data_IF_379669440356
#
_entry.id   IF_379669440356
#
_cell.length_a   1.000
_cell.length_b   1.000
_cell.length_c   1.000
_cell.angle_alpha   90.00
_cell.angle_beta   90.00
_cell.angle_gamma   90.00
#
_symmetry.space_group_name_H-M   'P 1'
#
loop_
_entity.id
_entity.type
_entity.pdbx_description
1 polymer ?
#
# COMPACT_ATOMS: atom_id res chain seq x y z
N UNK A 1 -34.62 26.15 -51.37
CA UNK A 1 -34.30 26.25 -49.99
C UNK A 1 -34.52 25.20 -49.02
N UNK A 2 -33.97 23.92 -49.12
CA UNK A 2 -34.24 22.74 -48.45
C UNK A 2 -33.79 22.65 -47.10
N UNK A 3 -34.71 22.33 -45.91
CA UNK A 3 -34.26 21.57 -44.90
C UNK A 3 -33.18 20.97 -44.26
N UNK A 4 -32.57 20.95 -43.62
CA UNK A 4 -31.73 19.98 -43.16
C UNK A 4 -32.45 18.44 -42.56
N UNK A 5 -32.22 17.18 -42.72
CA UNK A 5 -32.80 16.39 -42.03
C UNK A 5 -31.84 15.75 -40.65
N UNK A 6 -32.52 15.80 -39.91
CA UNK A 6 -31.94 15.51 -38.48
C UNK A 6 -31.74 13.44 -38.60
N UNK A 7 -30.64 13.28 -38.67
CA UNK A 7 -30.27 11.89 -38.38
C UNK A 7 -30.63 10.95 -37.29
N UNK A 8 -31.70 10.52 -37.60
CA UNK A 8 -31.48 9.85 -36.10
C UNK A 8 -30.71 8.21 -36.50
N UNK A 9 -29.41 8.68 -35.66
CA UNK A 9 -28.34 7.72 -34.85
C UNK A 9 -29.21 6.28 -34.90
N UNK A 10 -29.20 5.13 -35.19
CA UNK A 10 -29.74 3.84 -35.24
C UNK A 10 -29.39 3.02 -33.57
N UNK A 11 -30.36 3.41 -32.65
CA UNK A 11 -30.25 3.16 -31.21
C UNK A 11 -30.54 1.66 -30.94
N UNK A 12 -29.37 0.43 -31.30
CA UNK A 12 -30.02 -0.68 -31.25
C UNK A 12 -30.05 -0.85 -29.65
N UNK A 13 -31.42 -1.50 -29.23
CA UNK A 13 -31.69 -1.71 -27.96
C UNK A 13 -31.73 -3.35 -28.19
N UNK A 14 -30.36 -3.60 -27.60
CA UNK A 14 -30.53 -5.25 -26.97
C UNK A 14 -31.22 -5.41 -25.97
N UNK A 15 -32.77 -6.18 -26.11
CA UNK A 15 -33.13 -6.69 -24.97
C UNK A 15 -32.10 -7.53 -23.90
N UNK A 16 -32.28 -6.94 -22.48
CA UNK A 16 -31.46 -7.76 -21.78
C UNK A 16 -32.28 -9.23 -21.26
N UNK A 17 -31.56 -10.05 -20.88
CA UNK A 17 -32.67 -11.25 -19.99
C UNK A 17 -32.25 -11.71 -19.19
N UNK A 18 -31.55 -10.76 -18.20
CA UNK A 18 -31.06 -10.81 -17.17
C UNK A 18 -32.06 -9.82 -16.42
N UNK A 19 -32.92 -10.47 -15.47
CA UNK A 19 -33.72 -9.83 -14.49
C UNK A 19 -32.88 -8.60 -13.74
N UNK A 20 -33.31 -7.44 -13.99
CA UNK A 20 -32.29 -6.23 -13.40
C UNK A 20 -33.33 -6.36 -11.96
N UNK A 21 -32.97 -6.36 -10.60
CA UNK A 21 -32.91 -6.53 -9.54
C UNK A 21 -33.91 -5.07 -8.85
N UNK A 22 -35.16 -4.70 -9.70
CA UNK A 22 -35.77 -3.67 -9.01
C UNK A 22 -35.50 -3.64 -7.73
N UNK A 23 -35.39 -4.08 -6.87
CA UNK A 23 -35.08 -3.84 -5.47
C UNK A 23 -33.74 -4.35 -4.67
N UNK A 24 -32.88 -3.58 -4.91
CA UNK A 24 -31.37 -3.78 -4.23
C UNK A 24 -30.53 -3.03 -3.33
N UNK A 25 -31.62 -2.15 -2.42
CA UNK A 25 -30.75 -1.45 -1.23
C UNK A 25 -29.39 -2.41 -0.82
N UNK A 26 -28.26 -1.93 -1.16
CA UNK A 26 -27.06 -2.97 -0.68
C UNK A 26 -26.98 -2.92 0.78
N UNK A 27 -27.94 -4.58 1.18
CA UNK A 27 -28.01 -5.10 1.88
C UNK A 27 -27.04 -4.95 3.50
N UNK A 28 -26.71 -4.33 4.45
CA UNK A 28 -25.50 -4.07 5.25
C UNK A 28 -25.14 -5.29 5.86
N UNK A 29 -24.52 -6.08 5.57
CA UNK A 29 -24.06 -7.30 6.20
C UNK A 29 -23.60 -6.97 7.71
N UNK A 30 -23.80 -7.38 8.40
CA UNK A 30 -23.66 -6.76 9.80
C UNK A 30 -21.82 -8.13 10.46
N UNK A 31 -20.95 -7.57 10.74
CA UNK A 31 -19.02 -8.54 11.31
C UNK A 31 -18.76 -8.29 10.03
N UNK A 32 -19.04 -7.83 8.97
CA UNK A 32 -18.41 -7.86 7.48
C UNK A 32 -17.72 -6.82 7.39
N UNK A 33 -16.03 -6.49 6.99
CA UNK A 33 -15.77 -5.36 6.57
C UNK A 33 -16.02 -4.35 5.78
N UNK A 34 -15.96 -3.25 6.06
CA UNK A 34 -16.84 -2.27 4.89
C UNK A 34 -15.97 -1.42 4.49
N UNK A 35 -15.41 -1.02 3.45
CA UNK A 35 -14.99 0.34 2.71
C UNK A 35 -16.21 1.77 2.28
N UNK A 36 -16.08 2.69 3.48
CA UNK A 36 -16.87 4.07 2.96
C UNK A 36 -16.39 4.70 2.12
N UNK A 37 -16.41 5.41 0.96
CA UNK A 37 -15.49 6.58 0.42
C UNK A 37 -16.62 7.92 0.23
N UNK A 38 -15.79 8.59 0.84
CA UNK A 38 -16.74 10.16 0.75
C UNK A 38 -15.88 10.40 -0.28
N UNK A 39 -16.63 10.89 -1.44
CA UNK A 39 -16.51 11.67 -3.01
C UNK A 39 -17.27 12.05 -3.48
N UNK A 40 -16.69 12.89 -4.45
CA UNK A 40 -17.63 13.48 -6.06
C UNK A 40 -17.90 12.80 -7.15
N UNK A 41 -17.40 11.27 -6.73
CA UNK A 41 -17.03 10.59 -8.30
C UNK A 41 -17.53 9.19 -7.72
N UNK A 42 -19.09 8.55 -7.06
CA UNK A 42 -19.12 7.67 -6.66
C UNK A 42 -19.44 6.39 -7.87
N UNK A 43 -19.61 6.93 -9.06
CA UNK A 43 -19.76 5.97 -10.26
C UNK A 43 -18.14 5.51 -10.49
N UNK A 44 -17.30 6.20 -9.79
CA UNK A 44 -15.69 5.38 -10.07
C UNK A 44 -15.75 4.68 -9.23
N UNK A 45 -16.03 4.10 -8.58
CA UNK A 45 -16.88 2.71 -7.41
C UNK A 45 -17.47 1.76 -8.10
N UNK A 46 -17.66 0.54 -7.70
CA UNK A 46 -16.34 -0.52 -7.44
C UNK A 46 -14.73 -0.46 -8.28
N UNK A 47 -15.12 0.37 -9.63
CA UNK A 47 -14.10 0.27 -10.43
C UNK A 47 -13.20 -1.07 -10.97
N UNK A 48 -12.27 -0.65 -10.65
CA UNK A 48 -10.69 -2.70 -10.77
C UNK A 48 -11.90 -3.33 -9.65
N UNK A 49 -12.09 -2.39 -8.15
CA UNK A 49 -12.12 -3.55 -7.11
C UNK A 49 -13.69 -4.13 -7.54
N UNK A 50 -14.14 -4.31 -8.49
CA UNK A 50 -15.28 -5.20 -8.81
C UNK A 50 -14.69 -5.92 -9.55
N UNK A 51 -13.25 -6.48 -10.11
CA UNK A 51 -13.32 -7.22 -11.10
C UNK A 51 -11.85 -8.01 -9.85
N UNK A 52 -12.23 -9.89 -11.18
CA UNK A 52 -10.88 -10.43 -10.39
C UNK A 52 -11.26 -11.28 -9.03
N UNK A 53 -10.53 -11.52 -7.77
CA UNK A 53 -10.55 -11.61 -6.87
C UNK A 53 -11.25 -10.64 -5.41
N UNK A 54 -10.86 -9.51 -5.48
CA UNK A 54 -11.88 -8.67 -4.93
C UNK A 54 -13.23 -8.80 -5.25
N UNK A 55 -13.35 -8.57 -6.15
CA UNK A 55 -14.70 -8.33 -6.72
C UNK A 55 -15.41 -9.59 -6.89
N UNK A 56 -14.97 -10.72 -6.82
CA UNK A 56 -15.58 -12.22 -6.58
C UNK A 56 -15.62 -12.21 -4.74
N UNK A 57 -15.38 -11.71 -4.28
CA UNK A 57 -15.23 -11.94 -2.35
C UNK A 57 -16.12 -10.62 -2.26
N UNK A 58 -16.56 -9.39 -2.99
CA UNK A 58 -17.49 -9.17 -2.59
C UNK A 58 -18.72 -9.28 -2.74
N UNK A 59 -18.88 -9.91 -3.63
CA UNK A 59 -20.39 -10.76 -4.37
C UNK A 59 -20.41 -12.02 -3.42
N UNK A 60 -19.17 -12.34 -2.93
CA UNK A 60 -19.38 -13.69 -1.53
C UNK A 60 -19.67 -12.94 -0.11
N UNK A 61 -19.76 -11.97 -0.68
CA UNK A 61 -20.08 -11.18 1.04
C UNK A 61 -19.21 -11.12 2.17
N UNK A 62 -17.87 -11.73 1.02
CA UNK A 62 -16.78 -11.48 2.22
C UNK A 62 -16.47 -9.59 2.78
N UNK A 63 -16.45 -8.74 2.15
CA UNK A 63 -16.61 -7.08 2.27
C UNK A 63 -17.31 -6.25 1.58
N UNK A 64 -17.85 -5.34 1.91
CA UNK A 64 -18.70 -4.26 0.87
C UNK A 64 -17.86 -3.22 0.80
N UNK A 65 -17.98 -2.40 -0.44
CA UNK A 65 -18.21 -0.82 -0.31
C UNK A 65 -19.32 0.06 -0.53
N UNK A 66 -18.94 0.93 0.33
CA UNK A 66 -20.52 2.00 -0.15
C UNK A 66 -19.66 3.42 -0.02
N UNK A 67 -20.40 4.28 -0.85
CA UNK A 67 -19.71 5.12 -1.70
C UNK A 67 -21.16 6.51 -1.12
N UNK A 68 -20.32 7.22 -0.53
CA UNK A 68 -21.06 8.42 -0.30
C UNK A 68 -20.90 9.52 -1.11
N UNK A 69 -21.85 10.57 -2.01
CA UNK A 69 -21.63 11.13 -2.83
C UNK A 69 -21.82 12.49 -2.10
N UNK A 70 -20.15 13.04 -1.95
CA UNK A 70 -20.49 14.47 -1.20
C UNK A 70 -21.50 15.60 -1.71
N UNK A 71 -21.76 15.62 -3.12
CA UNK A 71 -22.14 16.54 -3.71
C UNK A 71 -24.01 16.37 -2.68
N UNK A 72 -24.63 15.59 -2.33
CA UNK A 72 -25.84 15.45 -1.54
C UNK A 72 -25.46 15.93 -0.45
N UNK A 73 -24.53 16.70 0.13
CA UNK A 73 -24.33 17.21 1.45
C UNK A 73 -24.01 18.72 0.91
N UNK A 74 -23.98 19.10 -0.36
CA UNK A 74 -23.55 20.64 -1.20
C UNK A 74 -24.46 21.46 -0.45
N UNK A 75 -23.95 22.97 -0.68
CA UNK A 75 -24.75 23.95 -0.58
C UNK A 75 -25.86 24.37 -1.13
N UNK A 76 -27.06 25.02 -0.57
CA UNK A 76 -27.94 25.70 -2.28
C UNK A 76 -28.01 25.13 -3.19
N UNK A 77 -28.79 25.80 -4.54
CA UNK A 77 -29.66 24.04 -5.43
C UNK A 77 -28.30 24.01 -6.49
N UNK A 78 -27.12 24.29 -6.35
CA UNK A 78 -26.25 23.60 -7.22
C UNK A 78 -25.68 22.97 -6.40
N UNK A 79 -25.97 22.46 -5.07
CA UNK A 79 -24.77 21.29 -4.29
C UNK A 79 -23.56 21.68 -4.46
N UNK A 80 -22.91 22.82 -4.13
CA UNK A 80 -21.87 23.71 -3.94
C UNK A 80 -20.92 22.81 -2.73
N UNK A 81 -19.77 22.22 -2.87
CA UNK A 81 -18.92 21.58 -2.60
C UNK A 81 -17.44 22.24 -1.87
N UNK A 82 -17.42 22.94 -2.89
CA UNK A 82 -16.26 23.95 -2.66
C UNK A 82 -15.96 25.40 -2.71
N UNK A 83 -15.32 26.02 -2.07
CA UNK A 83 -14.81 27.46 -1.99
C UNK A 83 -13.66 27.93 -2.60
N UNK A 84 -13.39 29.50 -3.01
CA UNK A 84 -11.73 30.19 -2.87
C UNK A 84 -11.23 29.85 -1.67
N UNK A 85 -9.60 29.68 -1.55
CA UNK A 85 -9.36 29.39 -0.49
C UNK A 85 -8.56 30.71 -0.10
N UNK A 86 -9.19 30.85 1.68
CA UNK A 86 -8.59 32.34 2.48
C UNK A 86 -7.06 32.43 1.91
N UNK A 87 -7.13 33.56 2.14
CA UNK A 87 -5.70 33.96 1.74
C UNK A 87 -5.41 34.32 -0.05
N UNK A 88 -6.58 34.08 -0.34
CA UNK A 88 -6.17 34.03 -1.99
C UNK A 88 -5.07 32.50 -2.22
N UNK A 89 -4.82 33.04 -4.20
CA UNK A 89 -4.50 31.50 -4.29
C UNK A 89 -5.29 30.98 -5.60
N UNK A 90 -4.89 30.61 -6.52
CA UNK A 90 -5.47 29.55 -7.82
C UNK A 90 -6.19 28.23 -7.32
N UNK A 91 -7.72 27.57 -7.71
CA UNK A 91 -8.33 26.79 -7.19
C UNK A 91 -9.25 27.10 -6.38
N UNK A 92 -10.02 25.42 -5.86
CA UNK A 92 -11.30 25.43 -4.98
C UNK A 92 -10.38 24.96 -3.80
N UNK A 93 -11.09 24.89 -2.51
CA UNK A 93 -11.27 24.11 -1.84
C UNK A 93 -11.92 23.31 -0.94
N UNK A 94 -12.25 22.22 -1.13
CA UNK A 94 -13.48 21.58 -0.09
C UNK A 94 -13.79 21.88 0.89
N UNK A 95 -15.05 22.49 1.23
CA UNK A 95 -16.08 23.46 2.61
C UNK A 95 -16.18 22.44 3.65
N UNK A 96 -15.34 22.96 4.65
CA UNK A 96 -15.36 22.38 6.00
C UNK A 96 -17.12 21.54 6.77
N UNK A 97 -18.16 22.87 6.18
CA UNK A 97 -19.23 22.23 6.69
C UNK A 97 -20.01 21.72 6.02
N UNK A 98 -19.92 20.95 4.63
CA UNK A 98 -20.07 20.17 3.83
C UNK A 98 -19.50 19.01 3.96
N UNK A 99 -18.17 18.69 4.14
CA UNK A 99 -17.13 17.45 4.63
C UNK A 99 -17.65 17.14 5.80
N UNK A 100 -17.99 17.97 6.85
CA UNK A 100 -18.54 17.58 8.24
C UNK A 100 -20.05 17.15 8.47
N UNK A 101 -20.69 17.28 7.78
CA UNK A 101 -22.14 16.82 7.08
C UNK A 101 -21.97 14.95 6.64
N UNK A 102 -21.08 15.11 5.39
CA UNK A 102 -21.03 14.30 4.89
C UNK A 102 -20.25 13.00 5.63
N UNK A 103 -19.10 12.99 6.58
CA UNK A 103 -18.47 11.93 7.48
C UNK A 103 -19.36 12.00 8.93
N UNK A 104 -20.17 12.71 9.23
CA UNK A 104 -21.28 12.50 10.32
C UNK A 104 -21.93 11.82 10.11
N UNK A 105 -22.59 11.84 8.64
CA UNK A 105 -23.23 10.37 7.90
C UNK A 105 -22.83 9.38 7.66
N UNK A 106 -21.23 9.22 7.30
CA UNK A 106 -20.57 8.16 6.86
C UNK A 106 -20.57 7.45 7.87
N UNK A 107 -20.50 7.93 9.29
CA UNK A 107 -19.92 7.32 10.75
C UNK A 107 -20.90 7.08 11.57
N UNK A 108 -22.12 7.08 10.88
CA UNK A 108 -23.38 6.90 12.06
C UNK A 108 -23.70 5.09 12.19
N UNK A 109 -22.86 4.44 11.36
CA UNK A 109 -23.13 2.95 11.63
C UNK A 109 -21.39 2.01 11.24
N UNK A 110 -20.78 3.39 11.66
CA UNK A 110 -19.24 2.43 11.93
C UNK A 110 -19.23 2.42 13.73
N UNK A 111 -18.94 0.82 12.90
CA UNK A 111 -18.65 0.60 14.85
C UNK A 111 -17.51 -0.65 14.95
N UNK A 112 -16.63 -0.22 16.37
CA UNK A 112 -15.34 -1.11 16.47
C UNK A 112 -14.41 -0.12 15.98
N UNK A 113 -13.16 -0.45 15.63
CA UNK A 113 -12.10 0.37 15.27
C UNK A 113 -12.47 0.61 13.58
N UNK A 114 -12.89 1.43 13.47
CA UNK A 114 -12.96 1.75 12.06
C UNK A 114 -12.29 3.75 12.13
N UNK A 115 -11.00 3.35 11.30
CA UNK A 115 -10.28 4.91 11.04
C UNK A 115 -11.09 5.64 9.48
N UNK A 116 -10.84 7.23 10.05
CA UNK A 116 -10.92 7.71 9.38
C UNK A 116 -9.92 8.06 8.30
N UNK A 117 -9.91 8.43 6.92
CA UNK A 117 -8.61 8.69 5.96
C UNK A 117 -8.33 9.96 5.64
N UNK A 118 -7.82 10.50 5.09
CA UNK A 118 -7.68 11.32 3.85
C UNK A 118 -6.53 10.61 3.44
N UNK A 119 -7.17 10.91 2.04
CA UNK A 119 -5.96 10.44 0.88
C UNK A 119 -5.68 11.60 0.26
N UNK A 120 -4.43 11.58 0.65
CA UNK A 120 -3.06 13.05 0.90
C UNK A 120 -1.76 13.00 0.64
N UNK A 121 -1.22 13.66 -0.33
CA UNK A 121 0.73 13.31 -0.35
C UNK A 121 0.93 13.96 0.83
N UNK A 122 0.54 14.62 1.54
CA UNK A 122 1.44 14.92 2.45
C UNK A 122 1.51 13.93 3.82
N UNK A 123 -0.37 13.09 3.43
CA UNK A 123 0.51 11.65 4.63
C UNK A 123 1.68 11.09 4.53
N UNK A 124 1.90 9.79 5.53
CA UNK A 124 2.55 8.97 5.72
C UNK A 124 2.54 8.06 4.48
N UNK A 125 3.39 7.34 3.62
CA UNK A 125 3.63 6.78 2.39
C UNK A 125 2.70 5.22 3.28
N UNK A 126 1.55 4.91 2.19
CA UNK A 126 1.32 3.94 2.32
C UNK A 126 2.05 2.82 2.32
N UNK A 127 1.99 1.35 2.99
CA UNK A 127 2.68 0.70 2.66
C UNK A 127 2.26 -0.77 3.08
N UNK A 128 2.41 -1.96 3.78
CA UNK A 128 2.15 -3.43 3.60
C UNK A 128 1.39 -3.71 5.36
N UNK A 129 2.61 -2.72 5.98
CA UNK A 129 1.74 -2.74 7.43
C UNK A 129 0.78 -2.09 7.55
N UNK A 130 0.53 -0.93 6.75
CA UNK A 130 -0.58 -0.02 6.70
C UNK A 130 -1.61 -0.70 6.38
N UNK A 131 -1.56 -1.92 5.49
CA UNK A 131 -2.46 -2.68 4.49
C UNK A 131 -3.01 -3.65 6.23
N UNK A 132 -2.19 -4.45 6.61
CA UNK A 132 -2.20 -5.41 7.85
C UNK A 132 -3.23 -4.48 8.67
N UNK A 133 -2.86 -3.78 8.87
CA UNK A 133 -3.47 -2.92 10.29
C UNK A 133 -5.03 -2.29 10.10
N UNK A 134 -5.22 -1.46 8.22
CA UNK A 134 -6.61 -1.64 7.96
C UNK A 134 -7.59 -2.93 8.14
N UNK A 135 -6.89 -3.86 7.61
CA UNK A 135 -7.95 -5.35 7.20
C UNK A 135 -7.68 -6.01 8.69
N UNK A 136 -7.45 -5.49 9.73
CA UNK A 136 -7.38 -6.15 10.74
C UNK A 136 -8.73 -5.19 11.15
N UNK A 137 -9.20 -4.04 10.87
CA UNK A 137 -10.12 -3.22 11.33
C UNK A 137 -11.47 -3.61 11.10
N UNK A 138 -12.54 -3.36 11.58
CA UNK A 138 -13.73 -3.47 11.47
C UNK A 138 -14.59 -2.71 10.22
N UNK A 139 -13.77 -2.03 10.01
CA UNK A 139 -13.88 -1.23 8.09
C UNK A 139 -13.21 0.08 8.26
N UNK A 140 -13.43 0.80 7.21
CA UNK A 140 -12.87 2.15 7.08
C UNK A 140 -13.83 2.99 6.43
N UNK A 141 -13.50 4.46 6.86
CA UNK A 141 -14.11 5.61 6.02
C UNK A 141 -12.79 6.22 5.23
N UNK A 142 -12.78 6.81 3.92
CA UNK A 142 -11.82 7.01 2.97
C UNK A 142 -12.38 8.76 2.26
N UNK A 143 -11.77 9.44 2.67
CA UNK A 143 -11.88 10.80 1.99
C UNK A 143 -11.20 10.87 0.43
N UNK A 144 -11.77 10.91 -0.39
CA UNK A 144 -11.06 11.41 -1.27
C UNK A 144 -11.26 12.71 -1.97
N UNK A 145 -10.50 13.38 -1.49
CA UNK A 145 -9.76 14.47 -2.12
C UNK A 145 -10.21 15.23 -3.13
N UNK A 146 -10.02 16.52 -3.86
CA UNK A 146 -10.10 17.25 -4.93
C UNK A 146 -9.69 18.64 -5.03
N UNK A 147 -9.66 18.88 -5.85
CA UNK A 147 -9.43 20.66 -6.07
C UNK A 147 -7.74 20.72 -5.34
N UNK A 148 -7.45 22.03 -4.64
CA UNK A 148 -6.44 22.00 -3.79
C UNK A 148 -6.84 21.27 -2.35
N UNK A 149 -7.61 20.12 -2.16
CA UNK A 149 -7.59 19.57 -1.15
C UNK A 149 -8.80 20.11 -0.19
N UNK A 150 -9.04 19.30 1.09
CA UNK A 150 -10.09 19.44 2.15
C UNK A 150 -9.18 20.40 2.91
N UNK A 151 -10.22 21.53 3.75
CA UNK A 151 -10.30 22.43 4.66
C UNK A 151 -9.63 22.14 5.87
N UNK A 152 -8.09 22.20 6.53
CA UNK A 152 -7.69 21.75 7.35
C UNK A 152 -8.09 21.45 8.77
N UNK A 153 -9.18 22.59 9.14
CA UNK A 153 -9.97 22.48 9.99
C UNK A 153 -11.13 21.20 10.03
N UNK A 154 -11.14 20.60 9.09
CA UNK A 154 -11.96 19.24 8.96
C UNK A 154 -11.26 17.72 9.28
N UNK A 155 -9.74 18.09 9.16
CA UNK A 155 -8.42 16.98 9.33
C UNK A 155 -8.60 17.54 10.51
N UNK A 156 -8.10 18.28 11.46
CA UNK A 156 -8.22 18.57 13.07
C UNK A 156 -9.22 18.21 13.59
N UNK A 157 -10.72 18.29 13.20
CA UNK A 157 -11.47 18.67 14.33
C UNK A 157 -12.04 16.55 14.67
N UNK A 158 -11.94 16.28 13.12
CA UNK A 158 -12.10 14.41 13.40
C UNK A 158 -10.70 13.92 13.34
N UNK A 159 -9.43 14.17 13.99
CA UNK A 159 -8.14 13.88 13.97
C UNK A 159 -8.08 12.79 12.73
N UNK A 160 -8.56 13.58 11.81
CA UNK A 160 -8.38 12.36 10.03
C UNK A 160 -6.76 12.01 10.44
N UNK A 161 -6.69 11.06 9.89
CA UNK A 161 -5.28 10.41 9.58
C UNK A 161 -5.26 10.47 7.97
N UNK A 162 -3.99 11.14 7.60
CA UNK A 162 -3.49 10.64 6.56
C UNK A 162 -3.24 10.01 5.67
N UNK A 163 -2.95 9.90 4.37
CA UNK A 163 -2.05 8.50 3.89
C UNK A 163 -2.19 8.79 2.37
N UNK A 164 -0.86 8.78 2.05
CA UNK A 164 -0.45 9.27 1.34
C UNK A 164 0.27 7.80 0.03
N UNK A 165 -0.46 7.72 -1.39
CA UNK A 165 0.19 6.90 -2.25
C UNK A 165 1.62 6.72 -2.95
N UNK A 166 2.35 7.73 -2.42
CA UNK A 166 3.90 8.18 -3.01
C UNK A 166 3.94 9.45 -3.43
N UNK A 167 4.73 9.44 -3.24
CA UNK A 167 5.74 10.99 -3.98
C UNK A 167 5.34 11.97 -5.20
N UNK A 168 4.18 11.32 -5.44
CA UNK A 168 3.84 12.30 -6.50
C UNK A 168 2.17 13.00 -6.67
N UNK A 169 1.45 13.63 -7.19
CA UNK A 169 0.34 14.16 -7.17
C UNK A 169 -0.55 13.65 -8.20
N UNK A 170 -1.85 13.47 -7.90
CA UNK A 170 -2.97 12.92 -8.21
C UNK A 170 -4.21 13.66 -8.41
N UNK A 171 -5.23 14.17 -9.72
CA UNK A 171 -6.28 14.51 -10.08
C UNK A 171 -7.18 14.34 -8.61
N UNK A 172 -7.14 13.91 -7.87
CA UNK A 172 -8.14 13.16 -6.72
C UNK A 172 -7.79 11.72 -5.97
N UNK A 173 -8.28 12.07 -4.63
CA UNK A 173 -8.03 10.36 -3.86
C UNK A 173 -8.86 8.90 -4.43
N UNK A 174 -9.66 9.25 -5.63
CA UNK A 174 -10.19 7.84 -5.77
C UNK A 174 -9.30 6.71 -6.28
N UNK A 175 -8.43 7.16 -7.30
CA UNK A 175 -7.29 6.14 -7.24
C UNK A 175 -6.49 5.44 -6.17
N UNK A 176 -6.43 6.56 -5.24
CA UNK A 176 -5.36 5.74 -4.08
C UNK A 176 -6.14 5.65 -3.12
N UNK A 177 -7.87 5.91 -2.88
CA UNK A 177 -8.63 5.09 -2.22
C UNK A 177 -8.64 3.37 -2.59
N UNK A 178 -8.63 3.50 -4.24
CA UNK A 178 -9.26 1.82 -4.86
C UNK A 178 -7.48 1.03 -4.47
N UNK A 179 -6.24 1.76 -4.61
CA UNK A 179 -5.54 0.62 -4.45
C UNK A 179 -5.54 0.57 -2.79
N UNK A 180 -5.92 1.14 -1.93
CA UNK A 180 -5.44 1.38 -0.41
C UNK A 180 -6.42 0.07 -0.21
N UNK A 181 -7.46 0.15 -0.94
CA UNK A 181 -8.48 -0.76 -0.34
C UNK A 181 -8.33 -2.13 -1.29
N UNK A 182 -7.89 -1.96 -2.18
CA UNK A 182 -7.46 -3.67 -2.67
C UNK A 182 -6.28 -4.40 -2.03
N UNK A 183 -5.59 -3.39 -2.03
CA UNK A 183 -4.18 -4.10 -0.85
C UNK A 183 -4.59 -4.76 0.58
N UNK A 184 -5.70 -3.98 1.04
CA UNK A 184 -6.17 -4.18 2.19
C UNK A 184 -6.94 -5.34 2.34
N UNK A 185 -8.10 -5.63 1.59
CA UNK A 185 -9.09 -6.55 0.90
C UNK A 185 -8.82 -7.99 0.63
N UNK A 186 -7.71 -8.19 -0.19
CA UNK A 186 -6.69 -9.15 -0.45
C UNK A 186 -6.46 -9.94 1.05
N UNK A 187 -6.03 -9.30 2.21
CA UNK A 187 -5.48 -9.92 3.43
C UNK A 187 -6.45 -10.02 4.31
N UNK A 188 -8.10 -9.90 4.00
CA UNK A 188 -9.01 -10.02 4.73
C UNK A 188 -9.04 -11.75 4.58
N UNK A 189 -9.83 -12.66 5.69
CA UNK A 189 -9.93 -13.94 5.78
C UNK A 189 -10.75 -14.25 4.89
N UNK A 190 -10.34 -15.69 3.98
CA UNK A 190 -11.24 -16.05 3.07
C UNK A 190 -10.85 -15.69 1.21
N UNK A 191 -9.93 -14.13 1.35
CA UNK A 191 -10.25 -13.62 0.58
C UNK A 191 -9.46 -13.95 -0.77
N UNK A 192 -8.19 -14.77 -0.35
CA UNK A 192 -7.19 -15.06 -0.84
C UNK A 192 -7.23 -16.85 -0.96
N UNK A 193 -7.30 -17.27 -1.86
CA UNK A 193 -7.51 -18.68 -1.99
C UNK A 193 -6.85 -19.94 -1.16
N UNK A 194 -5.32 -19.35 -0.94
CA UNK A 194 -4.24 -19.99 -0.47
C UNK A 194 -3.32 -19.06 0.79
N UNK A 195 -3.37 -19.58 2.08
CA UNK A 195 -2.76 -19.06 3.11
C UNK A 195 -1.48 -18.50 2.69
N UNK A 196 -0.61 -19.29 2.11
CA UNK A 196 0.62 -19.74 1.76
C UNK A 196 0.98 -18.78 0.72
N UNK A 197 0.41 -18.07 0.38
CA UNK A 197 0.37 -17.09 -0.90
C UNK A 197 0.69 -15.77 -0.11
N UNK A 198 0.70 -15.75 0.61
CA UNK A 198 0.53 -14.16 2.01
C UNK A 198 2.05 -14.04 2.61
N UNK A 199 2.22 -15.30 3.07
CA UNK A 199 3.46 -15.36 3.36
C UNK A 199 4.70 -15.56 3.06
N UNK A 200 4.92 -15.78 1.56
CA UNK A 200 6.38 -15.53 0.59
C UNK A 200 6.25 -14.76 -0.38
N UNK A 201 5.59 -13.18 -0.04
CA UNK A 201 5.20 -12.28 -0.90
C UNK A 201 5.90 -11.40 -0.80
N UNK A 202 6.79 -10.25 -1.57
CA UNK A 202 7.27 -9.39 -1.41
C UNK A 202 6.69 -8.40 -0.50
N UNK A 203 7.88 -8.24 0.32
CA UNK A 203 6.99 -6.98 1.87
C UNK A 203 7.12 -7.55 2.97
N UNK A 204 6.19 -8.55 2.98
CA UNK A 204 5.95 -9.51 4.34
C UNK A 204 7.08 -10.08 5.21
N UNK A 205 8.15 -10.21 5.12
CA UNK A 205 9.01 -10.33 5.62
C UNK A 205 10.03 -9.19 5.13
N UNK A 206 10.11 -8.36 4.62
CA UNK A 206 10.75 -7.29 4.39
C UNK A 206 11.50 -7.06 2.98
N UNK A 207 11.59 -8.37 2.41
CA UNK A 207 12.53 -8.48 1.48
C UNK A 207 11.39 -8.14 0.25
N UNK A 208 11.85 -8.06 -0.84
CA UNK A 208 11.67 -8.34 -2.27
C UNK A 208 11.32 -9.94 -2.60
N UNK A 209 10.63 -10.44 -3.15
CA UNK A 209 10.18 -12.13 -4.28
C UNK A 209 11.25 -12.38 -4.65
N UNK A 210 11.35 -13.74 -4.77
CA UNK A 210 12.28 -14.37 -5.95
C UNK A 210 11.95 -14.18 -7.43
N UNK A 211 12.32 -14.48 -8.21
CA UNK A 211 11.99 -14.34 -9.46
C UNK A 211 11.38 -15.95 -9.71
N UNK A 212 9.95 -15.61 -10.23
CA UNK A 212 9.15 -16.53 -10.71
C UNK A 212 9.41 -16.86 -11.91
N UNK A 213 9.66 -18.43 -12.15
CA UNK A 213 9.27 -19.36 -13.33
C UNK A 213 7.81 -19.70 -13.58
N UNK A 214 7.67 -20.34 -15.13
CA UNK A 214 6.45 -21.32 -15.35
C UNK A 214 7.04 -21.45 -16.79
N UNK A 215 5.95 -22.79 -17.10
CA UNK A 215 6.35 -23.35 -18.68
C UNK A 215 5.96 -22.55 -19.56
N UNK A 216 6.57 -22.68 -20.42
CA UNK A 216 7.52 -23.58 -21.20
C UNK A 216 9.14 -23.45 -20.33
N UNK A 217 9.61 -25.14 -20.41
CA UNK A 217 10.92 -25.39 -19.71
C UNK A 217 11.88 -24.32 -20.31
N UNK A 218 12.28 -24.13 -21.17
CA UNK A 218 12.85 -23.30 -22.82
C UNK A 218 11.77 -22.24 -23.14
N UNK A 219 12.35 -21.01 -23.17
CA UNK A 219 11.92 -19.67 -24.00
C UNK A 219 12.90 -19.59 -24.60
N UNK A 220 12.95 -19.04 -25.85
CA UNK A 220 14.36 -18.22 -26.69
C UNK A 220 15.80 -18.16 -26.28
N UNK A 221 16.18 -19.72 -25.82
CA UNK A 221 17.38 -20.10 -25.62
C UNK A 221 17.64 -19.81 -23.62
N UNK A 222 16.45 -19.19 -23.17
CA UNK A 222 16.64 -18.89 -21.67
C UNK A 222 15.79 -20.37 -20.64
N UNK A 223 16.38 -21.27 -20.54
CA UNK A 223 16.21 -21.86 -19.64
C UNK A 223 15.59 -21.86 -17.97
N UNK A 224 14.36 -22.42 -17.70
CA UNK A 224 13.76 -22.85 -16.60
C UNK A 224 15.44 -23.03 -15.86
N UNK A 225 15.75 -22.24 -14.61
CA UNK A 225 17.00 -22.72 -13.53
C UNK A 225 16.76 -24.36 -13.31
N UNK A 226 17.77 -25.13 -13.21
CA UNK A 226 17.54 -26.74 -12.83
C UNK A 226 17.26 -26.58 -11.25
N UNK A 227 17.71 -26.18 -10.97
CA UNK A 227 17.29 -26.19 -9.46
C UNK A 227 15.42 -25.93 -9.21
N UNK A 228 14.68 -25.35 -9.98
CA UNK A 228 13.49 -25.16 -9.91
C UNK A 228 12.93 -26.52 -10.62
N UNK A 229 13.50 -27.16 -11.59
CA UNK A 229 13.26 -28.37 -12.40
C UNK A 229 13.34 -29.88 -11.50
N UNK A 230 14.34 -29.58 -10.09
CA UNK A 230 14.42 -30.85 -9.45
C UNK A 230 13.82 -31.73 -8.54
N UNK A 231 12.49 -30.81 -8.25
CA UNK A 231 11.97 -31.46 -7.61
C UNK A 231 12.07 -31.67 -5.90
N UNK A 232 13.12 -31.08 -5.63
CA UNK A 232 13.94 -31.07 -4.22
C UNK A 232 13.94 -30.08 -3.32
N UNK A 233 12.91 -29.69 -2.73
CA UNK A 233 11.71 -28.49 -2.28
C UNK A 233 12.68 -27.67 -1.10
N UNK A 234 13.44 -28.34 -0.57
CA UNK A 234 14.86 -27.70 0.68
C UNK A 234 15.63 -27.03 -0.11
N UNK A 235 16.15 -27.41 -1.42
CA UNK A 235 17.08 -27.10 -2.11
C UNK A 235 16.75 -25.57 -3.54
N UNK A 236 15.00 -25.94 -3.34
CA UNK A 236 14.25 -24.81 -3.90
C UNK A 236 13.94 -23.90 -3.16
N UNK A 237 13.42 -24.11 -1.71
CA UNK A 237 13.24 -22.83 -1.13
C UNK A 237 14.47 -21.94 -0.23
N UNK A 238 16.13 -22.69 -0.61
CA UNK A 238 16.96 -22.20 -0.26
C UNK A 238 17.42 -21.10 -1.61
N UNK A 239 17.18 -21.69 -2.92
CA UNK A 239 17.67 -21.07 -4.08
C UNK A 239 16.10 -19.70 -4.10
N UNK A 240 15.10 -20.26 -3.54
CA UNK A 240 14.33 -18.82 -3.19
C UNK A 240 14.75 -17.51 -2.69
N UNK A 241 15.34 -17.93 -1.56
CA UNK A 241 15.49 -17.09 -0.34
C UNK A 241 16.68 -16.33 -1.03
N UNK A 242 17.61 -17.16 -0.86
CA UNK A 242 19.37 -16.45 -1.71
C UNK A 242 19.10 -15.41 -2.89
N UNK A 243 18.09 -15.68 -4.12
CA UNK A 243 17.61 -14.80 -5.09
C UNK A 243 16.49 -13.51 -4.49
N UNK A 244 15.69 -13.66 -3.02
CA UNK A 244 15.11 -12.83 -2.53
C UNK A 244 15.80 -11.46 -2.37
N UNK A 245 16.52 -12.33 -1.80
CA UNK A 245 17.96 -11.41 -0.41
C UNK A 245 19.04 -10.21 -1.83
N UNK A 246 19.42 -11.35 -3.05
CA UNK A 246 20.20 -10.63 -3.79
C UNK A 246 19.17 -9.87 -4.74
N UNK A 247 18.16 -9.66 -5.01
CA UNK A 247 17.09 -9.06 -5.76
C UNK A 247 16.94 -8.01 -5.12
N UNK A 248 16.65 -8.04 -3.50
CA UNK A 248 16.25 -7.16 -2.45
C UNK A 248 17.51 -5.94 -2.70
N UNK A 249 18.68 -6.49 -2.34
CA UNK A 249 20.13 -5.57 -2.27
C UNK A 249 20.57 -4.93 -3.24
N UNK A 250 20.17 -5.68 -4.68
CA UNK A 250 20.25 -4.47 -5.74
C UNK A 250 19.37 -3.73 -5.84
N UNK A 251 17.93 -3.72 -5.79
CA UNK A 251 16.70 -3.36 -6.40
C UNK A 251 16.26 -1.94 -5.21
N UNK A 252 16.15 -3.12 -4.28
CA UNK A 252 15.75 -2.01 -2.83
C UNK A 252 16.75 -1.86 -1.45
N UNK A 253 17.95 -1.32 -1.80
CA UNK A 253 19.30 -1.36 -0.14
C UNK A 253 18.56 -0.90 0.44
N UNK A 254 17.57 0.42 0.04
CA UNK A 254 16.73 0.82 1.75
C UNK A 254 16.03 -0.76 2.16
N UNK A 255 15.28 -1.42 1.55
CA UNK A 255 14.87 -2.53 2.46
C UNK A 255 15.39 -3.78 2.98
N UNK A 256 16.69 -3.75 2.17
CA UNK A 256 17.85 -4.67 2.60
C UNK A 256 18.56 -4.19 3.77
N UNK A 257 19.16 -3.07 3.88
CA UNK A 257 19.41 -2.47 4.79
C UNK A 257 18.77 -2.15 6.38
N UNK A 258 17.12 -2.39 5.83
CA UNK A 258 16.47 -2.15 7.25
C UNK A 258 16.02 -3.54 7.68
N UNK A 259 15.98 -4.59 6.49
CA UNK A 259 15.89 -5.85 6.98
C UNK A 259 17.02 -6.31 7.96
N UNK A 260 18.11 -6.03 7.75
CA UNK A 260 19.89 -6.35 7.93
C UNK A 260 19.52 -5.42 9.46
N UNK A 261 19.16 -4.67 9.67
CA UNK A 261 19.07 -3.82 10.97
C UNK A 261 18.93 -4.58 12.38
N UNK A 262 17.32 -5.22 12.56
CA UNK A 262 17.32 -6.05 13.79
C UNK A 262 17.90 -7.55 13.90
N UNK A 263 19.04 -7.64 12.64
CA UNK A 263 20.15 -8.85 12.89
C UNK A 263 21.50 -8.59 13.59
N UNK A 264 21.86 -6.90 13.47
CA UNK A 264 22.47 -6.26 14.01
C UNK A 264 22.54 -6.53 15.77
N UNK A 265 22.64 -7.53 16.15
CA UNK A 265 22.89 -7.55 17.36
C UNK A 265 22.87 -6.39 18.92
N UNK A 266 22.08 -6.33 19.78
CA UNK A 266 22.33 -5.10 20.72
C UNK A 266 23.70 -5.16 21.17
N UNK A 267 24.07 -6.14 21.10
CA UNK A 267 25.84 -5.98 21.44
C UNK A 267 26.65 -5.23 20.57
N UNK A 268 26.79 -4.89 18.91
CA UNK A 268 27.55 -4.55 18.30
C UNK A 268 26.69 -2.87 18.08
N UNK A 269 25.20 -2.55 18.66
CA UNK A 269 24.46 -1.90 18.48
C UNK A 269 25.40 0.35 18.79
N UNK A 270 26.31 0.06 19.37
CA UNK A 270 27.10 1.39 20.16
C UNK A 270 28.28 1.15 19.00
N UNK A 271 28.34 0.50 17.77
CA UNK A 271 29.67 0.73 17.01
C UNK A 271 28.86 1.26 15.72
N UNK A 272 29.74 2.47 15.57
CA UNK A 272 28.96 3.86 14.60
C UNK A 272 30.57 4.15 13.59
N UNK A 273 31.47 3.96 14.20
CA UNK A 273 32.91 4.51 13.41
C UNK A 273 34.17 3.06 13.74
N UNK A 274 34.79 3.41 13.37
CA UNK A 274 36.87 2.44 13.40
C UNK A 274 36.84 2.37 14.95
N UNK A 275 36.50 3.64 15.84
CA UNK A 275 37.04 3.95 17.16
C UNK A 275 35.85 2.78 17.91
N UNK A 276 34.86 2.80 17.93
CA UNK A 276 34.11 2.44 18.57
C UNK A 276 33.82 0.93 18.16
N UNK A 277 34.63 0.74 16.98
CA UNK A 277 34.67 -1.29 16.32
C UNK A 277 35.85 -1.77 16.94
N UNK A 278 36.69 -0.71 16.89
CA UNK A 278 37.95 -1.08 18.43
C UNK A 278 38.10 -1.28 19.33
N UNK A 279 36.88 -0.57 20.43
CA UNK A 279 36.94 -1.01 21.69
C UNK A 279 35.83 -1.82 21.62
N UNK A 280 34.68 -2.11 20.95
CA UNK A 280 34.28 -2.80 21.14
C UNK A 280 35.00 -4.70 21.15
N UNK A 281 35.56 -4.42 19.69
CA UNK A 281 36.96 -5.95 19.20
C UNK A 281 37.63 -5.80 20.82
N UNK A 282 38.34 -4.65 21.13
CA UNK A 282 38.87 -4.89 22.00
C UNK A 282 38.31 -5.61 23.31
N UNK A 283 37.01 -5.10 23.52
CA UNK A 283 35.87 -5.32 25.32
C UNK A 283 35.55 -6.70 25.12
N UNK A 284 35.24 -6.95 23.33
CA UNK A 284 34.23 -8.60 23.41
C UNK A 284 35.27 -9.79 23.28
N UNK A 285 36.54 -9.15 22.48
CA UNK A 285 37.46 -10.77 21.63
C UNK A 285 38.87 -10.09 22.24
N UNK A 286 39.19 -8.97 23.25
CA UNK A 286 40.96 -9.50 23.63
C UNK A 286 41.83 -9.17 22.42
N UNK A 287 42.98 -9.39 22.45
CA UNK A 287 43.96 -8.90 21.20
C UNK A 287 43.73 -9.51 20.27
N UNK A 288 43.34 -8.51 19.19
CA UNK A 288 42.91 -8.74 17.76
C UNK A 288 43.19 -7.86 16.80
N UNK A 289 43.33 -7.74 15.37
CA UNK A 289 44.35 -7.10 14.45
C UNK A 289 43.44 -6.03 14.36
N UNK A 290 45.00 -5.23 13.91
CA UNK A 290 45.21 -3.77 13.09
C UNK A 290 44.23 -3.16 12.21
N UNK A 291 43.58 -2.77 12.41
CA UNK A 291 42.00 -2.24 12.03
C UNK A 291 42.11 -1.49 10.97
N UNK A 292 43.55 -0.47 10.99
CA UNK A 292 43.57 0.52 9.64
C UNK A 292 43.95 -0.14 8.62
N UNK A 293 43.85 -1.30 8.13
CA UNK A 293 44.06 -1.89 6.93
C UNK A 293 42.39 -2.06 6.56
N UNK A 294 41.62 -1.87 7.33
CA UNK A 294 39.97 -2.77 7.04
C UNK A 294 39.39 -0.71 6.70
N UNK A 295 39.96 0.19 7.20
CA UNK A 295 39.74 1.68 7.21
C UNK A 295 40.16 2.27 5.72
N UNK A 296 41.07 2.06 5.40
CA UNK A 296 41.67 1.98 4.23
C UNK A 296 40.97 1.61 3.26
N UNK A 297 40.62 0.12 2.99
CA UNK A 297 39.79 -0.40 2.05
C UNK A 297 38.19 0.04 2.14
N UNK A 298 37.69 0.38 3.22
CA UNK A 298 35.93 1.18 3.28
C UNK A 298 35.85 2.36 2.79
N UNK A 299 37.34 3.33 2.83
CA UNK A 299 37.08 4.95 2.40
C UNK A 299 37.26 4.81 1.07
N UNK A 300 36.98 3.72 0.20
CA UNK A 300 37.42 3.60 -1.19
C UNK A 300 35.98 3.12 -2.04
N UNK A 301 35.23 2.62 -1.24
CA UNK A 301 34.37 1.86 -1.99
C UNK A 301 32.58 2.71 -1.69
N UNK A 302 32.35 3.22 -2.84
CA UNK A 302 30.97 4.06 -2.67
C UNK A 302 29.70 3.25 -2.63
N UNK A 303 29.79 1.93 -2.44
CA UNK A 303 29.22 0.83 -2.07
C UNK A 303 28.33 0.25 -0.98
N UNK A 304 29.27 0.67 -0.20
CA UNK A 304 28.96 0.60 1.52
C UNK A 304 27.90 1.34 2.05
N UNK A 305 26.72 0.60 3.20
CA UNK A 305 25.91 1.81 3.97
C UNK A 305 26.53 2.41 4.63
N UNK A 306 26.01 3.43 5.05
CA UNK A 306 26.26 4.48 5.59
C UNK A 306 27.09 4.43 7.31
N UNK A 307 26.59 3.67 7.78
CA UNK A 307 27.68 2.96 8.74
C UNK A 307 28.16 1.12 8.58
N UNK A 308 29.10 0.91 7.63
CA UNK A 308 29.69 -0.73 7.70
C UNK A 308 30.49 -0.91 9.22
N UNK A 309 30.76 -0.22 9.65
CA UNK A 309 31.49 -0.40 11.59
C UNK A 309 30.32 -1.65 11.78
N UNK A 310 29.20 -1.42 12.05
CA UNK A 310 28.36 -2.31 12.93
C UNK A 310 28.31 -4.04 12.31
N UNK A 311 28.45 -3.62 10.89
CA UNK A 311 28.17 -4.81 9.87
C UNK A 311 29.43 -5.43 10.05
N UNK A 312 30.54 -5.10 9.90
CA UNK A 312 31.82 -5.60 10.24
C UNK A 312 32.41 -6.05 11.59
N UNK A 313 32.03 -5.34 12.91
CA UNK A 313 31.77 -5.56 14.30
C UNK A 313 31.05 -7.10 14.50
N UNK A 314 29.81 -7.27 13.75
CA UNK A 314 28.85 -7.94 13.53
C UNK A 314 29.76 -9.56 13.12
N UNK A 315 30.40 -9.50 11.78
CA UNK A 315 30.85 -10.73 10.61
C UNK A 315 32.15 -10.99 12.01
N UNK A 316 32.87 -10.44 12.79
CA UNK A 316 33.72 -10.41 13.66
C UNK A 316 33.16 -11.02 15.05
N UNK A 317 32.37 -10.63 15.62
CA UNK A 317 31.70 -11.29 16.61
C UNK A 317 31.14 -12.84 16.11
N UNK A 318 30.42 -12.87 15.10
CA UNK A 318 29.94 -14.14 14.75
C UNK A 318 30.94 -15.19 14.24
N UNK A 319 32.06 -14.68 13.49
CA UNK A 319 32.86 -15.20 13.25
C UNK A 319 34.15 -16.26 14.47
N UNK A 320 33.78 -15.69 15.92
CA UNK A 320 34.39 -16.73 16.48
C UNK A 320 33.53 -17.47 17.71
N UNK A 321 32.20 -17.54 17.18
CA UNK A 321 31.25 -18.15 18.10
C UNK A 321 30.77 -19.47 17.08
#
# INVERSE_FOLDING_TARGET
MTTPSKSHGRKTIRPSLVPQDLMSEPTVLAGIWTARVITLFPGAFPGVLGESLTGKAMKDGKWQLETVDLRQFGEGKHRNVDDTPAGGGAGMVLRPDVMGRAIDHAQRHAKGRWPLVYLSPRGPRFNQAMAQRLAQADGVTMICGRFEGLDERVIEHYGIQEISLGDFVMTGGELAAQAVIDATVRLLPGVLGNAESTENESFSDGLLEHPQYTRPAEWMGRAIPDVLMSGHHGEIEKWRQQMSEALTRARRPDLWAAARAPLLDDAVRGVTDAATLTDFLHSKLGDMPDVTALERALATDPALPPNPWTAIAQILWVARG
#
